data_IF_937291356635
#
_entry.id   IF_937291356635
#
_cell.length_a   1.000
_cell.length_b   1.000
_cell.length_c   1.000
_cell.angle_alpha   90.00
_cell.angle_beta   90.00
_cell.angle_gamma   90.00
#
_symmetry.space_group_name_H-M   'P 1'
#
loop_
_entity.id
_entity.type
_entity.pdbx_description
1 polymer ?
#
# COMPACT_ATOMS: atom_id res chain seq x y z
N UNK A 1 52.90 21.57 83.26
CA UNK A 1 51.42 20.91 82.32
C UNK A 1 51.77 20.37 81.13
N UNK A 2 53.13 19.45 80.98
CA UNK A 2 53.66 19.32 79.55
C UNK A 2 54.04 17.82 78.90
N UNK A 3 54.02 17.00 80.81
CA UNK A 3 53.79 15.52 80.34
C UNK A 3 52.57 14.85 79.41
N UNK A 4 51.53 15.76 79.86
CA UNK A 4 50.41 14.90 79.24
C UNK A 4 50.18 15.10 77.63
N UNK A 5 50.74 15.79 77.29
CA UNK A 5 50.76 15.95 75.58
C UNK A 5 51.59 14.79 74.79
N UNK A 6 52.77 15.03 75.48
CA UNK A 6 53.70 14.20 74.79
C UNK A 6 53.60 12.62 75.12
N UNK A 7 52.52 12.34 75.86
CA UNK A 7 51.85 10.57 76.21
C UNK A 7 50.92 10.57 74.95
N UNK A 8 49.71 11.75 74.66
CA UNK A 8 49.43 11.47 73.56
C UNK A 8 49.64 11.62 72.18
N UNK A 9 50.79 12.35 72.48
CA UNK A 9 51.13 12.39 71.01
C UNK A 9 52.07 11.03 70.70
N UNK A 10 53.01 10.24 71.57
CA UNK A 10 53.38 9.01 71.30
C UNK A 10 52.22 7.46 71.31
N UNK A 11 50.90 7.89 71.90
CA UNK A 11 50.09 7.31 71.55
C UNK A 11 49.92 7.34 70.43
N UNK A 12 49.23 7.98 69.49
CA UNK A 12 48.79 8.62 68.24
C UNK A 12 50.26 8.71 66.89
N UNK A 13 51.54 8.15 67.65
CA UNK A 13 52.46 7.48 66.67
C UNK A 13 52.27 5.88 66.57
N UNK A 14 51.99 5.59 67.63
CA UNK A 14 52.16 3.97 67.51
C UNK A 14 51.02 3.52 67.34
N UNK A 15 49.86 4.48 67.45
CA UNK A 15 48.32 3.92 66.56
C UNK A 15 48.89 3.77 64.68
N UNK A 16 49.13 5.07 65.11
CA UNK A 16 49.98 5.27 63.09
C UNK A 16 51.04 4.34 62.69
N UNK A 17 51.95 4.01 64.06
CA UNK A 17 52.40 2.72 63.54
C UNK A 17 52.04 1.59 63.38
N UNK A 18 51.56 1.16 64.34
CA UNK A 18 50.14 -0.36 63.92
C UNK A 18 49.47 -0.26 62.64
N UNK A 19 48.80 1.00 62.41
CA UNK A 19 47.55 0.77 61.43
C UNK A 19 48.63 0.51 59.93
N UNK A 20 50.28 1.07 59.97
CA UNK A 20 50.70 0.98 58.83
C UNK A 20 51.34 -1.08 58.92
N UNK A 21 51.34 -1.92 59.17
CA UNK A 21 51.98 -2.84 58.99
C UNK A 21 50.36 -3.94 58.89
N UNK A 22 49.20 -3.81 59.00
CA UNK A 22 48.29 -4.95 58.96
C UNK A 22 47.83 -4.84 57.19
N UNK A 23 48.17 -3.80 56.69
CA UNK A 23 48.07 -3.43 55.02
C UNK A 23 49.10 -4.92 54.69
N UNK A 24 49.09 -6.44 53.97
CA UNK A 24 50.02 -7.23 53.25
C UNK A 24 49.52 -6.65 52.00
N UNK A 25 50.36 -5.71 51.50
CA UNK A 25 50.82 -5.09 50.45
C UNK A 25 50.64 -6.31 49.43
N UNK A 26 49.55 -6.71 48.92
CA UNK A 26 49.71 -8.05 47.77
C UNK A 26 50.10 -7.13 46.29
N UNK A 27 51.71 -6.74 46.82
CA UNK A 27 52.06 -5.95 45.28
C UNK A 27 52.85 -7.49 44.17
N UNK A 28 51.17 -7.72 44.06
CA UNK A 28 51.33 -8.45 42.35
C UNK A 28 51.72 -7.39 41.51
N UNK A 29 52.85 -6.76 41.08
CA UNK A 29 53.72 -6.39 39.97
C UNK A 29 53.06 -7.48 39.25
N UNK A 30 52.13 -7.73 38.26
CA UNK A 30 52.08 -8.53 36.98
C UNK A 30 53.29 -8.13 36.08
N UNK A 31 54.08 -8.72 35.88
CA UNK A 31 55.07 -8.75 34.75
C UNK A 31 54.92 -7.63 33.82
N UNK A 32 55.04 -6.24 33.34
CA UNK A 32 54.80 -5.95 31.58
C UNK A 32 54.54 -6.95 30.87
N UNK A 33 53.55 -6.37 30.31
CA UNK A 33 53.04 -7.43 29.44
C UNK A 33 53.80 -6.83 28.05
N UNK A 34 54.45 -8.04 27.93
CA UNK A 34 56.02 -7.95 26.47
C UNK A 34 54.83 -8.27 25.34
N UNK A 35 53.96 -7.21 24.64
CA UNK A 35 53.53 -7.14 23.22
C UNK A 35 54.62 -7.86 22.51
N UNK A 36 54.02 -8.99 21.98
CA UNK A 36 54.92 -9.73 20.93
C UNK A 36 55.04 -9.28 19.49
N UNK A 37 55.92 -8.82 18.54
CA UNK A 37 55.05 -8.64 17.39
C UNK A 37 53.83 -9.59 17.03
N UNK A 38 54.05 -10.81 17.26
CA UNK A 38 52.63 -11.58 16.69
C UNK A 38 51.53 -10.81 17.57
N UNK A 39 50.86 -10.66 18.85
CA UNK A 39 49.93 -9.87 19.31
C UNK A 39 50.09 -8.53 18.43
N UNK A 40 50.78 -7.72 18.25
CA UNK A 40 50.55 -6.11 17.55
C UNK A 40 50.17 -6.93 16.44
N UNK A 41 50.33 -7.70 15.44
CA UNK A 41 49.88 -7.78 14.23
C UNK A 41 48.53 -8.97 14.23
N UNK A 42 48.19 -9.57 15.10
CA UNK A 42 46.99 -10.10 15.57
C UNK A 42 46.14 -9.21 15.72
N UNK A 43 46.16 -8.19 16.81
CA UNK A 43 45.52 -7.06 16.86
C UNK A 43 44.88 -5.79 15.81
N UNK A 44 46.23 -5.68 14.82
CA UNK A 44 45.73 -5.14 14.06
C UNK A 44 44.89 -5.34 13.13
N UNK A 45 44.88 -7.04 12.33
CA UNK A 45 44.43 -7.75 11.59
C UNK A 45 43.18 -7.77 12.22
N UNK A 46 42.61 -7.83 13.50
CA UNK A 46 41.52 -7.78 13.94
C UNK A 46 40.37 -6.31 13.80
N UNK A 47 41.57 -5.54 13.81
CA UNK A 47 41.03 -3.63 13.65
C UNK A 47 40.42 -3.49 12.38
N UNK A 48 41.62 -4.34 11.22
CA UNK A 48 41.20 -4.07 9.99
C UNK A 48 39.75 -5.07 9.46
N UNK A 49 39.53 -5.96 10.52
CA UNK A 49 38.07 -6.45 9.98
C UNK A 49 36.87 -5.77 10.92
N UNK A 50 37.13 -5.53 11.66
CA UNK A 50 36.19 -4.49 12.71
C UNK A 50 35.88 -3.52 12.01
N UNK A 51 37.02 -2.33 11.47
CA UNK A 51 37.03 -1.75 10.26
C UNK A 51 35.91 -2.01 9.14
N UNK A 52 36.32 -2.66 8.31
CA UNK A 52 35.76 -3.91 7.15
C UNK A 52 34.28 -3.77 7.53
N UNK A 53 34.03 -4.63 8.47
CA UNK A 53 32.64 -4.83 9.02
C UNK A 53 31.84 -4.11 9.18
N UNK A 54 32.83 -2.57 10.16
CA UNK A 54 31.65 -1.70 10.40
C UNK A 54 31.43 -0.80 9.26
N UNK A 55 32.01 -0.79 7.78
CA UNK A 55 31.22 -0.08 6.69
C UNK A 55 30.90 -0.93 6.13
N UNK A 56 30.74 -2.09 5.70
CA UNK A 56 30.10 -2.92 5.27
C UNK A 56 28.32 -2.90 6.53
N UNK A 57 28.43 -2.56 7.28
CA UNK A 57 27.40 -2.73 8.32
C UNK A 57 26.35 -1.46 8.18
N UNK A 58 27.48 -0.74 7.84
CA UNK A 58 27.01 1.05 7.44
C UNK A 58 26.43 1.25 5.63
N UNK A 59 26.86 0.37 5.45
CA UNK A 59 26.14 0.31 3.98
C UNK A 59 25.54 -0.59 3.26
N UNK A 60 25.00 -1.61 4.19
CA UNK A 60 23.28 -2.13 4.16
C UNK A 60 22.43 -1.75 5.21
N UNK A 61 22.96 -0.43 6.29
CA UNK A 61 21.96 0.51 6.50
C UNK A 61 21.34 1.30 5.70
N UNK A 62 22.44 2.50 5.34
CA UNK A 62 21.62 2.85 4.12
C UNK A 62 20.94 2.05 3.02
N UNK A 63 21.33 1.07 2.20
CA UNK A 63 20.70 0.04 1.51
C UNK A 63 19.28 0.07 2.08
N UNK A 64 19.32 -0.51 2.79
CA UNK A 64 17.82 -1.02 3.73
C UNK A 64 16.86 0.16 3.91
N UNK A 65 17.35 1.80 4.42
CA UNK A 65 16.56 2.87 4.24
C UNK A 65 16.13 3.24 3.07
N UNK A 66 16.95 3.14 1.67
CA UNK A 66 16.77 3.63 0.22
C UNK A 66 15.44 2.66 -0.01
N UNK A 67 15.64 1.04 0.29
CA UNK A 67 14.71 0.47 -0.16
C UNK A 67 13.68 0.48 0.70
N UNK A 68 13.66 0.61 2.00
CA UNK A 68 12.14 1.08 2.68
C UNK A 68 11.24 2.39 2.16
N UNK A 69 12.29 2.69 2.17
CA UNK A 69 11.57 4.32 1.04
C UNK A 69 10.84 3.65 0.01
N UNK A 70 11.43 3.60 -0.94
CA UNK A 70 11.27 2.68 -2.09
C UNK A 70 9.85 2.24 -2.13
N UNK A 71 10.13 0.86 -1.00
CA UNK A 71 8.95 0.05 -0.96
C UNK A 71 7.67 0.91 -0.29
N UNK A 72 7.73 1.89 0.56
CA UNK A 72 6.55 2.63 0.56
C UNK A 72 6.16 3.86 -0.50
N UNK A 73 6.90 4.45 -1.47
CA UNK A 73 6.65 4.64 -2.49
C UNK A 73 5.85 3.86 -3.47
N UNK A 74 5.85 2.70 -3.46
CA UNK A 74 5.73 1.57 -4.20
C UNK A 74 4.08 1.50 -3.85
N UNK A 75 4.25 1.37 -2.39
CA UNK A 75 2.79 0.86 -1.33
C UNK A 75 1.74 2.20 -1.38
N UNK A 76 2.14 3.56 -1.57
CA UNK A 76 1.35 4.71 -2.09
C UNK A 76 0.97 4.61 -3.26
N UNK A 77 1.71 4.52 -4.62
CA UNK A 77 1.43 4.37 -5.58
C UNK A 77 0.10 3.20 -6.27
N UNK A 78 0.36 1.66 -5.38
CA UNK A 78 -0.40 1.02 -5.32
C UNK A 78 -2.03 1.54 -4.86
N UNK A 79 -1.86 2.16 -3.88
CA UNK A 79 -3.31 2.34 -2.97
C UNK A 79 -3.61 3.27 -3.63
N UNK A 80 -2.44 4.47 -4.67
CA UNK A 80 -3.46 5.14 -5.06
C UNK A 80 -3.97 4.51 -6.68
N UNK A 81 -3.25 3.67 -7.16
CA UNK A 81 -4.21 3.02 -8.84
C UNK A 81 -5.00 2.38 -8.05
N UNK A 82 -5.39 1.76 -7.40
CA UNK A 82 -6.73 0.54 -6.89
C UNK A 82 -7.38 1.65 -6.57
N UNK A 83 -6.97 3.05 -6.20
CA UNK A 83 -8.39 3.81 -5.50
C UNK A 83 -8.96 4.12 -7.24
N UNK A 84 -7.87 4.82 -7.81
CA UNK A 84 -8.52 5.44 -9.39
C UNK A 84 -9.11 4.22 -9.89
N UNK A 85 -8.49 2.57 -9.90
CA UNK A 85 -9.43 1.86 -10.79
C UNK A 85 -10.91 1.39 -9.90
N UNK A 86 -11.13 1.55 -8.49
CA UNK A 86 -12.53 2.01 -7.99
C UNK A 86 -13.53 2.90 -8.64
N UNK A 87 -13.09 3.94 -8.58
CA UNK A 87 -13.94 5.26 -9.49
C UNK A 87 -14.06 5.12 -10.41
N UNK A 88 -12.92 4.32 -11.43
CA UNK A 88 -13.49 3.86 -12.76
C UNK A 88 -14.42 3.23 -12.83
N UNK A 89 -14.53 1.90 -12.17
CA UNK A 89 -15.73 0.53 -12.17
C UNK A 89 -16.55 1.21 -11.50
N UNK A 90 -16.59 2.19 -10.83
CA UNK A 90 -18.25 3.21 -9.77
C UNK A 90 -18.59 3.95 -10.83
N UNK A 91 -17.82 4.52 -11.68
CA UNK A 91 -18.17 5.36 -12.90
C UNK A 91 -19.01 4.68 -14.17
N UNK A 92 -18.01 4.12 -14.47
CA UNK A 92 -18.43 2.72 -15.41
C UNK A 92 -19.59 2.16 -15.33
N UNK A 93 -19.96 1.56 -14.08
CA UNK A 93 -21.31 1.02 -13.32
C UNK A 93 -22.48 1.92 -13.46
N UNK A 94 -22.17 2.93 -12.85
CA UNK A 94 -23.05 3.90 -12.80
C UNK A 94 -23.67 4.16 -13.92
N UNK A 95 -22.86 4.58 -14.51
CA UNK A 95 -22.74 4.93 -16.21
C UNK A 95 -24.11 3.96 -17.05
N UNK A 96 -23.41 2.95 -16.52
CA UNK A 96 -24.36 1.23 -17.79
C UNK A 96 -25.39 1.32 -17.17
N UNK A 97 -25.44 1.56 -15.24
CA UNK A 97 -27.32 1.69 -14.75
C UNK A 97 -27.88 2.02 -15.16
N UNK A 98 -27.61 3.24 -14.57
CA UNK A 98 -28.37 4.89 -15.46
C UNK A 98 -28.96 4.86 -16.79
N UNK A 99 -27.51 4.29 -17.72
CA UNK A 99 -28.36 4.19 -19.38
C UNK A 99 -29.52 3.03 -18.99
N UNK A 100 -29.20 1.84 -18.61
CA UNK A 100 -30.14 0.79 -18.97
C UNK A 100 -31.57 0.99 -17.74
N UNK A 101 -31.45 1.77 -17.14
CA UNK A 101 -33.10 2.45 -16.35
C UNK A 101 -33.51 3.46 -17.21
N UNK A 102 -32.59 4.50 -17.77
CA UNK A 102 -33.16 5.13 -18.84
C UNK A 102 -33.72 4.37 -19.53
N UNK A 103 -33.24 3.14 -20.53
CA UNK A 103 -33.60 2.56 -21.51
C UNK A 103 -34.64 1.92 -21.20
N UNK A 104 -34.56 0.77 -19.77
CA UNK A 104 -36.07 0.49 -19.38
C UNK A 104 -37.10 0.91 -19.11
N UNK A 105 -37.02 2.75 -18.94
CA UNK A 105 -38.07 3.23 -18.54
C UNK A 105 -38.77 3.57 -20.50
N UNK A 106 -37.96 4.07 -21.06
CA UNK A 106 -38.08 4.36 -22.69
C UNK A 106 -39.26 3.44 -22.63
N UNK A 107 -38.71 1.58 -22.71
CA UNK A 107 -39.47 0.74 -23.35
C UNK A 107 -40.99 0.91 -22.33
N UNK A 108 -41.01 0.84 -21.35
CA UNK A 108 -42.18 0.70 -20.70
C UNK A 108 -43.45 1.54 -20.93
N UNK A 109 -42.74 3.11 -21.34
CA UNK A 109 -43.60 3.72 -21.93
C UNK A 109 -44.02 3.51 -23.33
N UNK A 110 -43.33 3.01 -23.97
CA UNK A 110 -43.66 2.36 -25.45
C UNK A 110 -44.88 1.86 -25.33
N UNK A 111 -44.39 0.08 -24.55
CA UNK A 111 -45.29 -0.57 -24.02
C UNK A 111 -46.49 -0.67 -23.41
N UNK A 112 -46.59 1.40 -22.88
CA UNK A 112 -47.58 1.19 -22.41
C UNK A 112 -48.93 1.74 -23.17
N UNK A 113 -48.60 2.56 -24.16
CA UNK A 113 -49.02 3.24 -25.34
C UNK A 113 -49.92 2.01 -25.63
N UNK A 114 -50.64 2.20 -26.44
CA UNK A 114 -51.35 1.98 -27.70
C UNK A 114 -50.43 1.64 -28.97
N UNK A 115 -50.47 0.56 -29.82
CA UNK A 115 -49.79 0.20 -31.07
C UNK A 115 -50.20 1.38 -32.15
N UNK A 116 -51.35 1.46 -32.06
CA UNK A 116 -51.45 2.98 -32.95
C UNK A 116 -51.15 4.24 -33.14
N UNK A 117 -50.54 4.66 -31.76
CA UNK A 117 -49.75 5.90 -31.34
C UNK A 117 -48.75 5.58 -31.27
N UNK A 118 -47.63 4.49 -31.20
CA UNK A 118 -46.53 4.00 -31.08
C UNK A 118 -45.99 3.55 -32.55
N UNK A 119 -46.79 3.40 -33.59
CA UNK A 119 -46.25 3.22 -34.79
C UNK A 119 -45.68 4.58 -35.42
N UNK A 120 -46.94 5.60 -35.39
CA UNK A 120 -46.11 6.97 -36.17
C UNK A 120 -45.12 7.28 -35.71
N UNK A 121 -44.33 7.26 -34.03
CA UNK A 121 -43.08 7.31 -33.43
C UNK A 121 -42.09 6.69 -34.13
N UNK A 122 -42.55 5.27 -34.27
CA UNK A 122 -41.25 4.49 -34.95
C UNK A 122 -41.24 4.98 -36.10
N UNK A 123 -42.01 5.39 -37.44
CA UNK A 123 -42.15 5.58 -38.82
C UNK A 123 -40.82 6.47 -38.51
N UNK A 124 -41.22 7.54 -37.05
CA UNK A 124 -40.07 9.15 -37.61
C UNK A 124 -38.57 9.06 -36.99
N UNK A 125 -38.17 7.55 -36.23
CA UNK A 125 -36.75 7.45 -35.88
C UNK A 125 -36.07 6.73 -37.05
N UNK A 126 -34.86 6.35 -36.69
CA UNK A 126 -34.09 5.86 -37.67
C UNK A 126 -34.36 4.17 -37.34
N UNK A 127 -34.03 3.10 -38.62
CA UNK A 127 -34.37 1.92 -38.50
C UNK A 127 -33.54 1.14 -37.38
N UNK A 128 -32.42 1.62 -37.15
CA UNK A 128 -31.74 0.71 -35.70
C UNK A 128 -32.53 1.17 -34.82
N UNK A 129 -32.68 2.46 -34.47
CA UNK A 129 -33.45 2.52 -32.89
C UNK A 129 -34.37 2.27 -32.14
N UNK A 130 -35.89 2.02 -33.65
CA UNK A 130 -37.02 1.40 -33.79
C UNK A 130 -36.51 -0.17 -33.61
N UNK A 131 -35.56 -0.64 -34.11
CA UNK A 131 -35.48 -2.28 -33.84
C UNK A 131 -34.60 -2.33 -32.51
N UNK A 132 -33.88 -1.67 -31.84
CA UNK A 132 -33.75 -1.87 -30.62
C UNK A 132 -34.56 -1.65 -29.51
N UNK A 133 -36.21 -0.48 -29.30
CA UNK A 133 -36.71 -0.67 -29.08
C UNK A 133 -37.58 -2.15 -29.28
N UNK A 134 -38.23 -2.21 -30.47
CA UNK A 134 -39.12 -3.22 -30.52
C UNK A 134 -38.41 -4.66 -30.43
N UNK A 135 -37.19 -5.07 -30.14
CA UNK A 135 -36.09 -6.11 -29.36
C UNK A 135 -36.96 -6.23 -27.96
N UNK A 136 -36.58 -5.04 -27.06
CA UNK A 136 -36.91 -4.87 -26.18
C UNK A 136 -38.02 -5.31 -25.94
N UNK A 137 -39.17 -5.18 -26.62
CA UNK A 137 -41.18 -5.10 -26.20
C UNK A 137 -41.19 -6.76 -26.09
N UNK A 138 -42.56 -6.99 -25.76
CA UNK A 138 -42.88 -8.12 -25.70
C UNK A 138 -43.70 -8.58 -27.18
N UNK A 139 -43.10 -9.64 -27.61
CA UNK A 139 -43.54 -10.11 -28.98
C UNK A 139 -44.91 -9.56 -29.74
N UNK A 140 -45.98 -10.04 -28.58
CA UNK A 140 -47.21 -10.03 -28.94
C UNK A 140 -47.52 -8.65 -29.34
N UNK A 141 -47.04 -7.57 -28.03
CA UNK A 141 -46.93 -5.75 -28.99
C UNK A 141 -46.51 -5.58 -29.59
N UNK A 142 -44.97 -5.96 -30.77
CA UNK A 142 -44.50 -5.81 -31.61
C UNK A 142 -45.47 -6.32 -32.75
N UNK A 143 -46.06 -7.45 -32.37
CA UNK A 143 -47.26 -7.91 -33.58
C UNK A 143 -48.26 -7.35 -34.08
N UNK A 144 -48.34 -6.28 -33.06
CA UNK A 144 -49.88 -5.44 -33.25
C UNK A 144 -48.80 -4.01 -33.61
N UNK A 145 -47.71 -4.40 -33.31
CA UNK A 145 -47.26 -2.40 -33.77
C UNK A 145 -47.05 -2.62 -35.35
N UNK A 146 -45.98 -3.53 -35.87
CA UNK A 146 -45.28 -3.92 -37.42
C UNK A 146 -46.66 -3.88 -38.18
N UNK A 147 -47.91 -4.26 -38.29
CA UNK A 147 -48.85 -4.24 -39.22
C UNK A 147 -49.58 -2.45 -39.50
N UNK A 148 -48.98 -1.61 -38.37
CA UNK A 148 -49.37 -0.19 -37.92
C UNK A 148 -48.40 0.64 -38.71
N UNK A 149 -46.99 0.28 -38.79
CA UNK A 149 -46.12 1.12 -39.31
C UNK A 149 -46.18 1.82 -40.93
N UNK A 150 -45.65 2.33 -41.69
CA UNK A 150 -45.71 2.57 -43.16
C UNK A 150 -44.90 1.17 -43.72
N UNK A 151 -45.35 1.25 -45.17
CA UNK A 151 -45.10 -0.59 -45.54
C UNK A 151 -43.64 -0.66 -45.71
N UNK A 152 -42.55 0.19 -46.15
CA UNK A 152 -41.22 0.15 -46.32
C UNK A 152 -40.64 0.05 -45.10
N UNK A 153 -41.49 0.99 -44.36
CA UNK A 153 -40.29 0.96 -41.83
C UNK A 153 -41.06 -0.56 -41.97
N UNK A 154 -41.96 -1.35 -42.13
CA UNK A 154 -42.23 -2.29 -41.97
C UNK A 154 -41.15 -3.26 -42.26
N UNK A 155 -41.26 -3.47 -43.38
CA UNK A 155 -39.96 -5.02 -44.44
C UNK A 155 -38.48 -4.21 -43.51
N UNK A 156 -37.98 -3.15 -43.71
CA UNK A 156 -37.08 -2.78 -43.02
C UNK A 156 -36.69 -3.44 -41.88
N UNK A 157 -37.59 -2.75 -40.56
CA UNK A 157 -37.45 -3.21 -39.69
C UNK A 157 -37.77 -5.07 -39.26
N UNK A 158 -38.59 -5.29 -40.26
CA UNK A 158 -39.10 -6.71 -40.10
C UNK A 158 -37.60 -7.14 -40.48
N UNK A 159 -36.75 -6.95 -41.43
CA UNK A 159 -35.75 -8.09 -41.97
C UNK A 159 -34.43 -7.72 -41.02
N UNK A 160 -34.49 -6.54 -39.90
CA UNK A 160 -33.46 -6.56 -38.91
C UNK A 160 -33.77 -6.94 -37.48
N UNK A 161 -34.67 -7.55 -36.85
CA UNK A 161 -35.45 -8.57 -36.23
C UNK A 161 -34.86 -9.63 -36.63
N UNK A 162 -35.05 -9.98 -38.03
CA UNK A 162 -34.68 -11.51 -38.63
C UNK A 162 -35.95 -11.89 -38.92
N UNK A 163 -37.15 -11.63 -39.30
CA UNK A 163 -38.00 -12.01 -40.35
C UNK A 163 -37.47 -11.62 -41.34
N UNK A 164 -37.58 -13.42 -42.40
CA UNK A 164 -36.87 -13.73 -44.04
C UNK A 164 -37.38 -12.55 -44.59
#
# INVERSE_FOLDING_TARGET
MKKRNIRHLIKILIVLLILAITIPAFTEEKPPIKLTPQDIAVSAGLKEREDAVAAKEKALAEKEKELSALNKEVDEKFTKLNALQEELKGQLGGAVKGKDQQFKNLIKIYSAMSPSKVAPLLDKMEDVEAVEILRAMKTDAVAKIIPKLAQDKAVRVSRLLGLP
#
